data_IF_174315993528
#
_entry.id   IF_174315993528
#
_cell.length_a   1.000
_cell.length_b   1.000
_cell.length_c   1.000
_cell.angle_alpha   90.00
_cell.angle_beta   90.00
_cell.angle_gamma   90.00
#
_symmetry.space_group_name_H-M   'P 1'
#
loop_
_entity.id
_entity.type
_entity.pdbx_description
1 polymer ?
#
# COMPACT_ATOMS: atom_id res chain seq x y z
N UNK A 1 13.67 21.83 -3.37
CA UNK A 1 13.13 20.93 -2.77
C UNK A 1 13.57 19.53 -3.05
N UNK A 2 14.48 18.60 -2.65
CA UNK A 2 14.36 17.43 -3.44
C UNK A 2 13.10 16.40 -3.58
N UNK A 3 12.78 15.80 -4.90
CA UNK A 3 11.53 14.90 -5.14
C UNK A 3 12.10 13.29 -4.69
N UNK A 4 10.85 13.09 -4.29
CA UNK A 4 11.06 11.46 -3.85
C UNK A 4 9.70 10.95 -3.77
N UNK A 5 10.22 9.47 -4.54
CA UNK A 5 8.82 8.59 -4.35
C UNK A 5 8.45 7.10 -3.70
N UNK A 6 7.49 7.20 -3.26
CA UNK A 6 7.25 5.67 -2.68
C UNK A 6 6.35 4.88 -3.59
N UNK A 7 6.33 3.67 -3.51
CA UNK A 7 4.86 3.01 -4.54
C UNK A 7 4.43 1.50 -3.49
N UNK A 8 3.44 1.16 -3.53
CA UNK A 8 3.00 0.30 -2.82
C UNK A 8 1.49 -0.55 -3.01
N UNK A 9 0.96 -1.05 -2.35
CA UNK A 9 -0.21 -1.77 -2.68
C UNK A 9 -1.01 -2.05 -1.53
N UNK A 10 -2.30 -1.79 -1.63
CA UNK A 10 -3.49 -2.20 -0.56
C UNK A 10 -3.95 -3.23 -1.15
N UNK A 11 -4.01 -4.44 -0.53
CA UNK A 11 -3.74 -5.72 -0.66
C UNK A 11 -5.22 -6.34 0.21
N UNK A 12 -6.17 -6.57 -0.60
CA UNK A 12 -7.67 -6.88 -0.20
C UNK A 12 -8.06 -8.79 -0.27
N UNK A 13 -8.44 -9.27 0.28
CA UNK A 13 -9.10 -10.58 0.43
C UNK A 13 -10.55 -10.46 0.00
N UNK A 14 -10.49 -11.71 -0.78
CA UNK A 14 -11.88 -12.15 -1.57
C UNK A 14 -12.89 -10.97 -2.75
N UNK A 15 -13.98 -11.70 -3.25
CA UNK A 15 -14.17 -10.63 -4.24
C UNK A 15 -15.95 -11.35 -3.73
N UNK A 16 -17.27 -10.59 -2.86
CA UNK A 16 -16.90 -9.24 -2.63
C UNK A 16 -15.67 -9.03 -1.65
N UNK A 17 -15.01 -7.97 -1.71
CA UNK A 17 -13.63 -8.01 -0.06
C UNK A 17 -14.47 -7.73 1.03
N UNK A 18 -13.56 -8.91 1.84
CA UNK A 18 -13.67 -8.80 3.18
C UNK A 18 -13.01 -8.51 4.34
N UNK A 19 -11.76 -8.00 3.69
CA UNK A 19 -10.85 -7.84 4.40
C UNK A 19 -9.46 -6.90 3.69
N UNK A 20 -8.15 -6.05 4.49
CA UNK A 20 -7.63 -5.71 3.99
C UNK A 20 -6.53 -5.68 5.13
N UNK A 21 -5.23 -5.60 4.35
CA UNK A 21 -4.19 -5.55 4.96
C UNK A 21 -3.20 -4.33 5.40
N UNK A 22 -2.99 -4.08 6.66
CA UNK A 22 -1.99 -2.98 6.91
C UNK A 22 -0.96 -3.54 7.54
N UNK A 23 0.31 -2.70 7.90
CA UNK A 23 1.48 -3.04 8.12
C UNK A 23 2.02 -2.04 9.45
N UNK A 24 1.70 -2.80 10.64
CA UNK A 24 1.89 -2.02 11.68
C UNK A 24 3.63 -1.52 12.39
N UNK A 25 3.40 -0.07 12.19
CA UNK A 25 4.77 0.74 12.69
C UNK A 25 4.93 0.47 14.06
N UNK A 26 5.72 1.22 14.40
CA UNK A 26 5.75 1.59 15.97
C UNK A 26 4.74 2.39 16.52
N UNK A 27 4.44 3.23 15.45
CA UNK A 27 3.46 4.19 16.40
C UNK A 27 2.23 4.41 15.76
N UNK A 28 2.19 3.82 14.14
CA UNK A 28 1.85 3.87 13.09
C UNK A 28 0.39 2.88 12.11
N UNK A 29 -0.03 3.08 11.44
CA UNK A 29 -0.45 1.81 10.53
C UNK A 29 0.06 2.35 8.85
N UNK A 30 0.38 1.22 8.14
CA UNK A 30 0.78 1.52 6.76
C UNK A 30 0.42 0.27 6.18
N UNK A 31 0.55 1.13 4.87
CA UNK A 31 0.30 0.06 3.76
C UNK A 31 1.80 -0.61 3.39
N UNK A 32 1.65 -1.90 2.87
CA UNK A 32 3.60 -2.02 2.44
C UNK A 32 3.61 -1.20 1.29
N UNK A 33 4.66 -0.84 1.47
CA UNK A 33 5.12 0.22 0.45
C UNK A 33 6.47 0.56 0.27
N UNK A 34 6.85 1.15 -0.12
CA UNK A 34 8.87 1.90 -0.05
C UNK A 34 9.42 2.54 -1.49
N UNK A 35 10.27 3.22 -1.07
CA UNK A 35 10.77 4.14 -2.13
C UNK A 35 11.54 3.67 -3.28
N UNK A 36 11.09 4.12 -4.28
CA UNK A 36 11.60 3.94 -5.62
C UNK A 36 13.20 3.42 -6.05
N UNK A 37 13.71 2.84 -6.03
CA UNK A 37 14.99 2.40 -6.61
C UNK A 37 15.49 2.27 -7.66
N UNK A 38 16.23 2.97 -8.61
CA UNK A 38 17.02 2.81 -9.64
C UNK A 38 15.92 3.66 -11.04
N UNK A 39 15.99 2.49 -11.57
CA UNK A 39 15.33 2.91 -12.94
C UNK A 39 13.56 1.86 -12.37
N UNK A 40 13.41 1.65 -11.76
CA UNK A 40 12.35 0.98 -11.62
C UNK A 40 10.85 1.63 -12.03
N UNK A 41 10.04 0.81 -12.33
CA UNK A 41 8.45 1.35 -12.98
C UNK A 41 7.88 1.48 -11.48
N UNK A 42 6.89 2.44 -11.44
CA UNK A 42 6.26 2.09 -9.99
C UNK A 42 5.45 1.09 -9.80
N UNK A 43 4.89 0.28 -10.65
CA UNK A 43 4.83 -1.09 -10.40
C UNK A 43 5.49 -1.92 -10.13
N UNK A 44 6.59 -2.10 -10.37
CA UNK A 44 7.96 -2.93 -10.19
C UNK A 44 8.83 -2.30 -8.59
N UNK A 45 8.79 -1.68 -8.22
CA UNK A 45 8.90 -0.74 -6.84
C UNK A 45 7.61 -1.02 -6.21
N UNK A 46 5.95 -1.52 -6.35
CA UNK A 46 5.55 -1.66 -5.26
C UNK A 46 5.36 -3.33 -5.10
N UNK A 47 5.48 -3.87 -6.35
CA UNK A 47 5.69 -5.59 -6.13
C UNK A 47 7.24 -5.87 -5.23
N UNK A 48 7.84 -4.94 -5.45
CA UNK A 48 9.07 -5.70 -4.90
C UNK A 48 9.42 -5.46 -3.42
N UNK A 49 8.68 -4.08 -2.47
CA UNK A 49 8.47 -3.47 -1.80
C UNK A 49 7.11 -4.74 -0.66
N UNK A 50 6.11 -4.75 -1.40
CA UNK A 50 5.13 -5.63 -1.11
C UNK A 50 5.91 -7.26 -0.63
N UNK A 51 6.59 -7.73 -1.42
CA UNK A 51 7.80 -9.21 -1.27
C UNK A 51 8.31 -8.92 -0.31
N UNK A 52 9.38 -7.84 0.13
CA UNK A 52 10.08 -7.40 1.13
C UNK A 52 9.15 -7.40 1.96
N UNK A 53 8.25 -6.68 2.49
CA UNK A 53 7.23 -6.59 3.65
C UNK A 53 6.49 -7.62 3.80
N UNK A 54 5.82 -8.18 3.02
CA UNK A 54 5.24 -9.23 3.75
C UNK A 54 5.47 -11.03 2.82
N UNK A 55 5.73 -10.82 1.77
CA UNK A 55 6.26 -11.89 1.28
C UNK A 55 5.28 -12.55 0.45
N UNK A 56 4.53 -11.96 0.26
CA UNK A 56 3.63 -11.93 -1.26
C UNK A 56 4.00 -11.81 -2.31
N UNK A 57 4.24 -12.64 -3.17
CA UNK A 57 4.77 -12.83 -4.56
C UNK A 57 3.60 -12.30 -5.94
N UNK A 58 4.59 -12.03 -6.79
CA UNK A 58 3.62 -11.89 -8.10
C UNK A 58 2.38 -12.84 -8.31
N UNK A 59 2.88 -14.13 -7.99
CA UNK A 59 2.09 -15.37 -8.68
C UNK A 59 0.77 -15.19 -7.21
N UNK A 60 0.51 -14.65 -6.19
CA UNK A 60 -0.16 -14.72 -5.33
C UNK A 60 -1.56 -13.12 -5.36
N UNK A 61 -1.14 -12.39 -5.82
CA UNK A 61 -1.58 -11.33 -6.19
C UNK A 61 -2.05 -10.71 -7.43
N UNK A 62 -3.26 -10.39 -7.53
CA UNK A 62 -3.57 -9.57 -8.58
C UNK A 62 -3.78 -8.05 -8.66
N UNK A 63 -3.04 -7.21 -9.41
CA UNK A 63 -3.46 -5.62 -9.09
C UNK A 63 -4.28 -5.41 -10.33
N UNK A 64 -5.21 -5.00 -9.58
CA UNK A 64 -6.77 -4.15 -10.63
C UNK A 64 -6.43 -3.19 -11.34
N UNK A 65 -6.77 -3.70 -12.84
CA UNK A 65 -6.63 -3.33 -13.94
C UNK A 65 -7.33 -1.82 -13.71
N UNK A 66 -6.36 -0.34 -14.16
CA UNK A 66 -7.16 1.19 -14.01
C UNK A 66 -7.14 1.52 -12.41
N UNK A 67 -6.55 0.69 -11.26
CA UNK A 67 -6.29 1.59 -9.89
C UNK A 67 -5.00 1.91 -9.65
N UNK A 68 -4.69 3.40 -9.57
CA UNK A 68 -3.69 4.17 -9.34
C UNK A 68 -4.22 5.68 -8.28
N UNK A 69 -3.80 5.35 -7.28
CA UNK A 69 -4.48 6.24 -6.37
C UNK A 69 -2.68 6.95 -5.83
N UNK A 70 -2.68 8.55 -6.25
CA UNK A 70 -1.49 9.47 -5.67
C UNK A 70 -2.00 10.54 -4.63
N UNK A 71 -0.60 10.67 -4.13
CA UNK A 71 -1.00 11.68 -3.13
C UNK A 71 0.23 12.15 -2.81
N UNK A 72 0.39 13.49 -2.68
CA UNK A 72 1.73 14.21 -2.38
C UNK A 72 1.74 15.25 -1.13
N UNK A 73 2.78 15.34 -0.64
CA UNK A 73 3.50 15.75 0.44
C UNK A 73 4.52 15.97 0.93
N UNK A 74 4.76 17.13 2.08
CA UNK A 74 6.09 17.60 2.44
C UNK A 74 6.65 16.37 3.57
N UNK A 75 7.46 15.85 3.91
CA UNK A 75 8.33 15.29 4.63
C UNK A 75 9.70 15.36 5.03
N UNK A 76 10.09 15.50 6.51
CA UNK A 76 11.13 15.21 6.67
C UNK A 76 11.99 13.84 6.94
N UNK A 77 12.87 14.06 5.86
CA UNK A 77 13.51 12.70 5.65
C UNK A 77 14.62 12.16 6.14
N UNK A 78 14.62 11.21 6.76
CA UNK A 78 15.62 10.14 7.36
C UNK A 78 16.91 10.17 6.82
N UNK A 79 16.16 9.53 5.76
CA UNK A 79 17.11 8.94 4.48
C UNK A 79 18.32 9.87 3.73
N UNK A 80 17.83 11.36 3.75
CA UNK A 80 18.31 12.02 3.14
C UNK A 80 18.64 13.60 3.77
N UNK A 81 18.27 13.37 5.37
CA UNK A 81 18.49 14.73 6.44
C UNK A 81 17.77 15.79 6.01
N UNK A 82 17.19 16.19 5.26
CA UNK A 82 16.68 16.84 4.47
C UNK A 82 14.70 16.92 4.21
N UNK A 83 14.18 18.47 4.49
CA UNK A 83 12.65 18.23 3.95
C UNK A 83 12.50 17.96 2.38
N UNK A 84 12.00 16.55 2.09
CA UNK A 84 11.66 16.21 0.83
C UNK A 84 10.43 16.53 0.15
N UNK A 85 9.86 16.78 -1.08
CA UNK A 85 8.81 16.29 -1.34
C UNK A 85 8.21 15.23 -1.88
N UNK A 86 7.36 14.50 -1.25
CA UNK A 86 7.46 13.06 -1.77
C UNK A 86 5.46 12.64 -1.96
N UNK A 87 5.59 11.90 -3.65
CA UNK A 87 4.55 11.44 -4.06
C UNK A 87 4.69 9.82 -3.39
N UNK A 88 3.59 9.46 -3.47
CA UNK A 88 3.20 8.19 -2.97
C UNK A 88 2.04 7.87 -3.97
N UNK A 89 2.25 6.47 -4.54
CA UNK A 89 1.45 5.86 -5.58
C UNK A 89 1.33 4.86 -4.95
N UNK A 90 -0.46 4.40 -4.79
CA UNK A 90 -0.79 3.00 -4.32
C UNK A 90 -1.58 2.17 -5.51
N UNK A 91 -1.34 1.33 -5.67
CA UNK A 91 -2.11 0.46 -6.51
C UNK A 91 -3.05 -0.53 -5.40
N UNK A 92 -4.07 -1.51 -6.31
CA UNK A 92 -5.22 -1.96 -5.62
C UNK A 92 -4.78 -3.51 -6.21
N UNK A 93 -4.28 -4.38 -5.08
CA UNK A 93 -4.27 -6.15 -4.78
C UNK A 93 -5.31 -6.91 -4.42
N UNK A 94 -5.49 -7.83 -5.55
CA UNK A 94 -6.36 -8.97 -4.69
C UNK A 94 -5.84 -9.81 -4.70
N UNK A 95 -6.07 -10.91 -3.36
CA UNK A 95 -4.96 -12.43 -3.36
C UNK A 95 -6.03 -13.04 -3.81
N UNK A 96 -5.01 -13.98 -4.85
CA UNK A 96 -5.34 -15.33 -5.73
C UNK A 96 -5.38 -16.22 -4.71
N UNK A 97 -4.82 -16.36 -3.77
CA UNK A 97 -5.03 -17.38 -2.81
C UNK A 97 -4.54 -16.65 -1.73
N UNK A 98 -5.17 -18.15 -0.29
CA UNK A 98 -4.42 -17.91 1.16
C UNK A 98 -3.08 -17.94 0.80
N UNK A 99 -2.34 -16.73 1.77
CA UNK A 99 -1.22 -16.15 1.63
C UNK A 99 -0.45 -16.15 3.19
N UNK A 100 0.33 -17.03 3.71
CA UNK A 100 0.80 -16.72 4.97
C UNK A 100 1.53 -15.68 5.18
N UNK A 101 1.50 -13.93 5.58
CA UNK A 101 1.92 -13.42 5.53
C UNK A 101 3.70 -12.61 6.32
N UNK A 102 4.63 -13.28 5.73
CA UNK A 102 5.88 -12.56 6.82
C UNK A 102 6.32 -11.66 6.56
N UNK A 103 6.28 -10.53 7.84
CA UNK A 103 6.82 -9.31 7.95
C UNK A 103 8.15 -9.20 8.20
N UNK A 104 8.77 -8.10 7.70
CA UNK A 104 9.91 -7.97 7.86
C UNK A 104 10.21 -7.85 9.51
N UNK A 105 11.55 -8.40 10.00
CA UNK A 105 11.67 -8.23 11.43
C UNK A 105 11.19 -6.57 12.38
N UNK A 106 10.77 -5.94 11.63
CA UNK A 106 10.92 -4.69 12.20
C UNK A 106 9.22 -4.25 12.37
N UNK A 107 8.37 -5.22 11.58
CA UNK A 107 6.91 -4.95 10.94
C UNK A 107 6.18 -6.08 11.80
N UNK A 108 5.31 -5.96 12.24
CA UNK A 108 3.64 -6.61 12.71
C UNK A 108 2.53 -6.30 11.44
N UNK A 109 1.51 -7.14 11.22
CA UNK A 109 0.36 -7.19 10.23
C UNK A 109 -0.71 -7.27 11.32
N UNK A 110 -1.43 -6.53 10.17
CA UNK A 110 -3.17 -7.21 10.79
C UNK A 110 -4.09 -7.24 9.58
N UNK A 111 -5.08 -7.94 8.92
CA UNK A 111 -6.06 -7.81 8.51
C UNK A 111 -6.74 -7.08 8.98
N UNK A 112 -7.90 -5.99 8.78
CA UNK A 112 -8.54 -5.40 8.88
C UNK A 112 -9.93 -5.90 8.41
N UNK A 113 -11.32 -5.83 8.81
CA UNK A 113 -12.70 -5.64 7.92
C UNK A 113 -12.64 -4.80 7.13
N UNK A 114 -13.48 -5.11 6.27
CA UNK A 114 -13.59 -4.87 5.14
C UNK A 114 -15.35 -3.52 5.31
N UNK A 115 -15.10 -2.34 6.09
CA UNK A 115 -16.35 -1.77 7.11
C UNK A 115 -16.19 -0.64 6.53
N UNK A 116 -16.40 -0.36 5.08
CA UNK A 116 -16.28 1.50 4.49
C UNK A 116 -17.76 1.97 5.61
N UNK A 117 -17.94 3.50 5.65
CA UNK A 117 -16.70 4.34 5.93
C UNK A 117 -15.12 3.49 6.55
N UNK A 118 -13.89 4.07 6.61
CA UNK A 118 -12.87 3.45 7.42
C UNK A 118 -12.58 4.90 8.20
N UNK A 119 -11.97 4.74 9.37
CA UNK A 119 -11.75 6.03 10.25
C UNK A 119 -10.18 5.51 10.96
N UNK A 120 -9.03 5.10 10.32
CA UNK A 120 -7.87 4.66 11.10
C UNK A 120 -7.05 5.47 11.05
N UNK A 121 -6.80 5.92 10.00
CA UNK A 121 -5.69 7.10 9.79
C UNK A 121 -5.98 7.57 8.92
N UNK A 122 -6.10 9.04 8.90
CA UNK A 122 -6.73 9.90 7.78
C UNK A 122 -6.16 10.23 6.26
N UNK A 123 -4.98 10.62 6.18
CA UNK A 123 -4.36 10.93 5.42
C UNK A 123 -4.03 10.12 4.63
N UNK A 124 -3.06 8.97 4.62
CA UNK A 124 -2.83 7.91 4.33
C UNK A 124 -3.46 6.43 3.84
N UNK A 125 -3.98 6.26 4.67
CA UNK A 125 -5.02 5.35 4.90
C UNK A 125 -6.56 5.59 4.42
N UNK A 126 -7.13 6.08 5.20
CA UNK A 126 -8.59 6.36 5.24
C UNK A 126 -9.11 6.92 3.21
N UNK A 127 -8.44 7.43 3.35
CA UNK A 127 -8.05 8.39 1.97
C UNK A 127 -8.21 7.45 0.73
N UNK A 128 -7.22 6.48 0.33
CA UNK A 128 -7.27 5.16 -0.53
C UNK A 128 -7.76 4.27 -0.05
N UNK A 129 -8.64 3.98 0.96
CA UNK A 129 -9.60 3.57 1.20
C UNK A 129 -10.92 3.79 0.51
N UNK A 130 -11.00 4.85 1.19
CA UNK A 130 -12.47 5.85 0.17
C UNK A 130 -12.16 5.63 -1.20
N UNK A 131 -11.12 5.55 -1.95
CA UNK A 131 -11.09 5.76 -3.23
C UNK A 131 -10.92 4.32 -4.15
N UNK A 132 -10.76 3.08 -3.38
CA UNK A 132 -10.90 1.89 -3.45
C UNK A 132 -12.34 1.26 -3.15
N UNK A 133 -12.93 1.69 -2.20
CA UNK A 133 -14.56 1.27 -2.52
C UNK A 133 -15.78 1.83 -3.26
N UNK A 134 -14.64 3.32 -4.19
CA UNK A 134 -15.62 3.95 -5.68
C UNK A 134 -14.99 2.93 -6.20
N UNK A 135 -13.48 3.00 -6.45
CA UNK A 135 -13.62 2.12 -7.60
C UNK A 135 -14.26 0.39 -7.80
N UNK A 136 -14.25 -0.39 -6.64
CA UNK A 136 -14.78 -1.70 -6.82
C UNK A 136 -16.55 -1.40 -6.61
N UNK A 137 -17.00 0.14 -6.41
CA UNK A 137 -18.55 0.14 -6.56
C UNK A 137 -18.72 0.10 -8.14
N UNK A 138 -18.04 0.95 -9.20
CA UNK A 138 -17.68 1.02 -10.49
C UNK A 138 -17.02 0.05 -11.21
N UNK A 139 -16.53 -0.78 -10.77
CA UNK A 139 -15.90 -2.13 -11.87
C UNK A 139 -16.59 -3.23 -10.93
N UNK A 140 -17.88 -3.16 -10.41
CA UNK A 140 -18.47 -4.61 -10.22
C UNK A 140 -18.33 -5.89 -11.43
#
# INVERSE_FOLDING_TARGET
MRQIKACGVLVVRSNPVESFLLMKHKDRWDLPKGHLDGDETEEECARRELLEETGITADDIELLPGFRWVTEYDVNSKRFGEKCHKTLVIFLGRLKRDVKIVPTEHLDFRWFPWQPPHRIQAQTIDAVLAEAERFLETNK
#
